data_IF_378559081624
#
_entry.id   IF_378559081624
#
_cell.length_a   1.000
_cell.length_b   1.000
_cell.length_c   1.000
_cell.angle_alpha   90.00
_cell.angle_beta   90.00
_cell.angle_gamma   90.00
#
_symmetry.space_group_name_H-M   'P 1'
#
loop_
_entity.id
_entity.type
_entity.pdbx_description
1 polymer ?
#
# COMPACT_ATOMS: atom_id res chain seq x y z
N UNK A 1 -20.35 32.79 24.44
CA UNK A 1 -19.39 31.96 24.81
C UNK A 1 -19.96 30.73 25.25
N UNK A 2 -20.14 29.33 24.92
CA UNK A 2 -18.76 29.00 24.48
C UNK A 2 -20.06 27.82 23.15
N UNK A 3 -18.95 28.11 22.38
CA UNK A 3 -18.16 26.85 21.50
C UNK A 3 -17.86 25.35 21.84
N UNK A 4 -18.23 24.48 21.62
CA UNK A 4 -17.43 23.12 21.52
C UNK A 4 -18.48 22.29 20.86
N UNK A 5 -18.92 22.16 19.70
CA UNK A 5 -18.59 20.96 19.27
C UNK A 5 -17.57 20.46 18.60
N UNK A 6 -16.95 19.18 19.45
CA UNK A 6 -16.11 18.21 19.04
C UNK A 6 -16.56 17.09 18.16
N UNK A 7 -16.71 17.56 16.61
CA UNK A 7 -16.69 15.93 15.87
C UNK A 7 -15.62 14.71 16.20
N UNK A 8 -15.37 13.91 16.88
CA UNK A 8 -14.49 13.02 16.66
C UNK A 8 -14.93 12.31 15.12
N UNK A 9 -14.50 12.34 14.29
CA UNK A 9 -14.49 11.86 13.20
C UNK A 9 -14.07 10.80 12.87
N UNK A 10 -14.46 9.65 13.42
CA UNK A 10 -13.94 8.14 13.25
C UNK A 10 -15.09 7.79 11.79
N UNK A 11 -14.19 7.80 10.83
CA UNK A 11 -14.33 7.53 9.26
C UNK A 11 -14.74 6.49 8.59
N UNK A 12 -14.83 5.05 10.35
CA UNK A 12 -15.12 3.76 10.15
C UNK A 12 -16.23 3.34 9.43
N UNK A 13 -16.81 3.56 8.81
CA UNK A 13 -17.71 3.15 7.72
C UNK A 13 -18.31 1.92 8.11
N UNK A 14 -19.28 1.14 8.01
CA UNK A 14 -19.38 0.06 8.50
C UNK A 14 -18.68 -1.36 7.87
N UNK A 15 -18.11 -1.23 6.52
CA UNK A 15 -17.01 -1.75 5.66
C UNK A 15 -15.75 -2.06 5.88
N UNK A 16 -15.34 -1.53 7.18
CA UNK A 16 -13.87 -1.80 7.21
C UNK A 16 -14.03 -2.39 8.28
N UNK A 17 -12.86 -3.94 8.15
CA UNK A 17 -12.37 -5.08 9.24
C UNK A 17 -11.00 -4.70 9.52
N UNK A 18 -11.04 -5.07 10.74
CA UNK A 18 -9.11 -5.18 10.85
C UNK A 18 -8.47 -5.85 9.69
N UNK A 19 -7.52 -5.31 9.25
CA UNK A 19 -6.85 -5.75 8.64
C UNK A 19 -6.23 -7.26 9.12
N UNK A 20 -5.95 -8.27 8.02
CA UNK A 20 -5.29 -9.13 8.13
C UNK A 20 -3.76 -9.22 7.36
N UNK A 21 -3.01 -9.90 7.63
CA UNK A 21 -1.40 -10.30 6.99
C UNK A 21 -1.57 -11.91 6.82
N UNK A 22 -0.95 -11.86 5.64
CA UNK A 22 -0.51 -13.57 5.02
C UNK A 22 -0.07 -14.02 5.88
N UNK A 23 -0.11 -15.33 6.04
CA UNK A 23 1.14 -16.35 6.78
C UNK A 23 0.78 -17.03 6.03
N UNK A 24 2.36 -18.31 6.48
CA UNK A 24 1.82 -19.79 5.38
C UNK A 24 0.70 -20.45 5.64
N UNK A 25 -0.34 -20.35 7.06
CA UNK A 25 -1.05 -21.21 7.32
C UNK A 25 -2.60 -20.32 6.94
N UNK A 26 -2.29 -19.46 6.06
CA UNK A 26 -3.61 -18.29 5.56
C UNK A 26 -3.72 -17.15 6.08
N UNK A 27 -4.55 -16.40 5.94
CA UNK A 27 -4.63 -14.73 6.36
C UNK A 27 -4.65 -15.02 8.13
N UNK A 28 -4.07 -13.98 8.94
CA UNK A 28 -4.18 -13.67 10.19
C UNK A 28 -3.85 -12.55 10.73
N UNK A 29 -5.03 -12.25 11.72
CA UNK A 29 -4.89 -10.65 12.51
C UNK A 29 -3.87 -10.59 13.08
N UNK A 30 -2.70 -9.97 13.20
CA UNK A 30 -1.30 -9.35 13.38
C UNK A 30 -1.39 -8.78 14.53
N UNK A 31 -0.85 -8.03 15.29
CA UNK A 31 -0.42 -7.17 16.16
C UNK A 31 0.41 -5.96 14.86
N UNK A 32 1.43 -6.87 14.25
CA UNK A 32 2.01 -5.92 13.14
C UNK A 32 1.02 -4.76 12.08
N UNK A 33 0.37 -5.73 11.88
CA UNK A 33 -1.00 -4.41 10.97
C UNK A 33 -1.96 -4.47 12.08
N UNK A 34 -2.30 -3.18 12.25
CA UNK A 34 -3.29 -2.47 13.34
C UNK A 34 -3.92 -1.79 12.40
N UNK A 35 -4.06 -1.60 11.39
CA UNK A 35 -5.22 -0.86 10.75
C UNK A 35 -6.27 -1.47 10.27
N UNK A 36 -7.15 -0.97 9.90
CA UNK A 36 -8.56 -1.49 8.87
C UNK A 36 -8.47 -1.56 7.43
N UNK A 37 -9.26 -2.47 6.70
CA UNK A 37 -9.27 -2.40 5.54
C UNK A 37 -10.67 -2.84 4.89
N UNK A 38 -10.86 -2.80 3.86
CA UNK A 38 -11.92 -3.27 3.09
C UNK A 38 -11.84 -3.47 1.62
N UNK A 39 -12.38 -4.11 0.69
CA UNK A 39 -12.30 -4.68 -0.74
C UNK A 39 -13.47 -3.19 -1.32
N UNK A 40 -12.84 -3.08 -2.32
CA UNK A 40 -13.70 -1.77 -3.16
C UNK A 40 -14.78 -2.76 -3.76
N UNK A 41 -16.08 -2.64 -3.81
CA UNK A 41 -17.26 -3.28 -4.53
C UNK A 41 -16.98 -2.61 -5.82
N UNK A 42 -16.30 -3.39 -7.53
CA UNK A 42 -16.18 -2.93 -8.65
C UNK A 42 -18.07 -2.16 -9.08
N UNK A 43 -17.39 -1.20 -9.80
CA UNK A 43 -18.34 -0.18 -10.32
C UNK A 43 -17.57 0.56 -11.45
N UNK A 44 -18.00 1.43 -11.94
CA UNK A 44 -17.49 2.36 -12.88
C UNK A 44 -16.66 3.22 -12.42
N UNK A 45 -16.24 3.71 -11.32
CA UNK A 45 -15.50 4.48 -11.00
C UNK A 45 -13.80 3.82 -10.16
N UNK A 46 -14.41 2.45 -9.50
CA UNK A 46 -12.98 1.63 -9.62
C UNK A 46 -12.29 0.78 -10.89
N UNK A 47 -13.18 0.78 -11.74
CA UNK A 47 -12.82 0.44 -13.08
C UNK A 47 -11.68 1.36 -13.86
N UNK A 48 -12.30 2.97 -13.73
CA UNK A 48 -11.64 4.00 -14.25
C UNK A 48 -10.32 4.25 -13.61
N UNK A 49 -10.19 3.86 -12.09
CA UNK A 49 -9.00 3.37 -11.66
C UNK A 49 -8.28 2.68 -11.61
N UNK A 50 -8.50 1.23 -11.92
CA UNK A 50 -7.72 0.44 -12.41
C UNK A 50 -7.10 0.25 -14.04
N UNK A 51 -8.17 1.23 -14.98
CA UNK A 51 -7.59 0.67 -16.28
C UNK A 51 -6.65 2.01 -16.63
N UNK A 52 -6.58 3.55 -15.54
CA UNK A 52 -5.44 4.12 -15.29
C UNK A 52 -4.30 3.72 -14.68
N UNK A 53 -4.56 2.99 -13.70
CA UNK A 53 -3.13 2.40 -13.11
C UNK A 53 -2.13 0.96 -14.07
N UNK A 54 -3.55 0.17 -15.19
CA UNK A 54 -2.91 -0.42 -15.79
C UNK A 54 -1.96 0.10 -17.27
N UNK A 55 -2.93 1.75 -17.65
CA UNK A 55 -2.20 2.31 -18.61
C UNK A 55 -1.00 2.79 -18.22
N UNK A 56 -0.90 2.98 -16.94
CA UNK A 56 0.48 3.95 -16.48
C UNK A 56 1.53 2.91 -16.23
N UNK A 57 1.39 1.58 -16.37
CA UNK A 57 2.44 0.59 -16.55
C UNK A 57 2.85 0.45 -17.48
N UNK A 58 2.06 0.77 -18.44
CA UNK A 58 3.07 0.91 -19.88
C UNK A 58 2.82 -0.90 -20.47
N UNK A 59 2.45 -1.80 -19.40
CA UNK A 59 2.45 -3.66 -19.74
C UNK A 59 1.29 -3.87 -20.52
N UNK A 60 1.31 -4.52 -21.59
CA UNK A 60 -0.05 -5.10 -22.05
C UNK A 60 -0.41 -6.49 -21.54
N UNK A 61 -0.87 -6.17 -20.09
CA UNK A 61 -1.79 -7.18 -19.40
C UNK A 61 -3.06 -6.69 -19.43
N UNK A 62 -4.02 -7.82 -19.55
CA UNK A 62 -5.04 -8.14 -19.31
C UNK A 62 -5.69 -7.66 -17.82
N UNK A 63 -6.65 -6.61 -18.25
CA UNK A 63 -7.66 -6.31 -16.83
C UNK A 63 -7.71 -7.48 -15.82
N UNK A 64 -7.51 -8.73 -16.09
CA UNK A 64 -7.58 -9.79 -15.04
C UNK A 64 -6.46 -9.56 -14.08
N UNK A 65 -5.53 -9.51 -14.47
CA UNK A 65 -4.22 -9.47 -13.37
C UNK A 65 -4.02 -8.37 -12.30
N UNK A 66 -5.13 -7.50 -12.36
CA UNK A 66 -5.43 -6.27 -11.50
C UNK A 66 -6.42 -6.90 -10.29
N UNK A 67 -5.80 -7.32 -8.99
CA UNK A 67 -6.67 -7.60 -8.10
C UNK A 67 -7.92 -6.30 -7.58
N UNK A 68 -8.78 -6.70 -7.01
CA UNK A 68 -9.85 -5.61 -6.57
C UNK A 68 -9.27 -4.61 -5.71
N UNK A 69 -9.52 -3.69 -6.04
CA UNK A 69 -9.37 -2.20 -5.19
C UNK A 69 -9.21 -2.44 -3.91
N UNK A 70 -7.93 -2.52 -2.65
CA UNK A 70 -8.17 -2.58 -1.36
C UNK A 70 -8.14 -0.96 -0.58
N UNK A 71 -9.19 -0.58 0.34
CA UNK A 71 -8.63 0.71 0.92
C UNK A 71 -8.54 0.07 2.34
N UNK A 72 -7.42 0.91 3.31
CA UNK A 72 -6.99 0.90 4.06
C UNK A 72 -6.92 2.00 5.16
N UNK A 73 -7.79 1.89 6.20
CA UNK A 73 -8.00 3.10 7.18
C UNK A 73 -6.84 2.77 8.34
N UNK A 74 -5.92 4.01 8.48
CA UNK A 74 -5.49 4.04 9.35
C UNK A 74 -5.62 5.26 10.53
N UNK A 75 -6.26 5.36 11.96
CA UNK A 75 -5.84 6.32 12.91
C UNK A 75 -4.64 6.33 13.49
N UNK A 76 -5.09 7.04 14.97
CA UNK A 76 -4.22 7.36 15.67
C UNK A 76 -3.49 5.78 16.43
N UNK A 77 -2.07 6.37 16.04
CA UNK A 77 -1.17 4.91 16.55
C UNK A 77 -1.21 3.69 15.65
N UNK A 78 -2.09 3.60 14.72
CA UNK A 78 -2.35 1.98 13.57
C UNK A 78 -1.43 2.56 13.01
N UNK A 79 -1.17 1.13 12.47
CA UNK A 79 0.47 1.23 11.71
C UNK A 79 0.17 -0.81 10.71
N UNK A 80 1.20 -0.47 9.80
CA UNK A 80 1.52 -1.50 9.08
C UNK A 80 2.92 -1.67 9.57
N UNK A 81 3.64 -2.76 9.76
CA UNK A 81 4.94 -3.49 9.99
C UNK A 81 5.72 -3.48 8.61
N UNK A 82 6.91 -3.74 8.20
CA UNK A 82 8.03 -4.04 7.27
C UNK A 82 7.14 -5.47 6.60
N UNK A 83 6.97 -5.09 5.42
CA UNK A 83 6.69 -6.23 4.48
C UNK A 83 7.04 -6.23 3.15
N UNK A 84 7.05 -7.56 1.89
CA UNK A 84 6.51 -7.56 0.84
C UNK A 84 5.50 -7.66 0.22
N UNK A 85 5.37 -6.94 -1.11
CA UNK A 85 3.80 -7.27 -1.12
C UNK A 85 3.91 -8.54 -1.90
N UNK A 86 5.64 -8.84 -2.51
CA UNK A 86 5.75 -9.98 -3.42
C UNK A 86 5.80 -11.09 -2.13
N UNK A 87 5.07 -12.69 -3.12
CA UNK A 87 5.34 -13.68 -1.77
C UNK A 87 6.26 -14.56 -2.55
N UNK A 88 6.94 -15.05 -1.36
CA UNK A 88 8.32 -15.75 -1.37
C UNK A 88 8.31 -17.10 -1.97
N UNK A 89 8.94 -17.51 -2.19
CA UNK A 89 8.93 -19.34 -2.60
C UNK A 89 8.00 -20.41 -1.29
N UNK A 90 8.04 -19.76 0.18
CA UNK A 90 7.40 -20.55 1.02
C UNK A 90 5.76 -20.52 0.82
N UNK A 91 5.58 -19.40 -0.13
CA UNK A 91 4.11 -19.46 -0.80
C UNK A 91 3.61 -19.59 -1.85
N UNK A 92 4.77 -20.16 -2.97
CA UNK A 92 4.37 -20.79 -4.21
C UNK A 92 3.15 -21.91 -4.13
N UNK A 93 2.89 -22.82 -3.03
CA UNK A 93 1.29 -23.21 -3.16
C UNK A 93 0.48 -22.80 -2.65
N UNK A 94 0.29 -21.19 -2.38
CA UNK A 94 -0.56 -20.71 -2.04
C UNK A 94 -1.10 -19.62 -2.99
N UNK A 95 -0.87 -18.12 -2.24
CA UNK A 95 -1.40 -17.27 -3.01
C UNK A 95 -0.37 -16.51 -3.96
N UNK A 96 0.65 -17.05 -3.95
CA UNK A 96 1.59 -16.76 -5.18
C UNK A 96 1.83 -18.05 -6.47
N UNK A 97 0.91 -18.86 -6.06
CA UNK A 97 0.85 -19.76 -7.41
C UNK A 97 0.27 -19.61 -8.58
N UNK A 98 0.60 -20.19 -9.44
CA UNK A 98 -0.09 -20.26 -11.04
C UNK A 98 -1.45 -20.10 -10.68
N UNK A 99 -1.94 -20.90 -10.30
CA UNK A 99 -3.48 -20.83 -10.06
C UNK A 99 -4.33 -19.89 -9.33
N UNK A 100 -3.77 -19.02 -8.08
CA UNK A 100 -3.85 -18.05 -7.79
C UNK A 100 -3.80 -16.58 -8.81
N UNK A 101 -2.79 -17.53 -9.71
CA UNK A 101 -2.28 -15.64 -10.87
C UNK A 101 -1.19 -15.33 -10.26
N UNK A 102 -0.44 -16.03 -10.17
CA UNK A 102 0.88 -16.34 -9.51
C UNK A 102 1.50 -14.85 -8.68
N UNK A 103 2.60 -14.81 -8.91
CA UNK A 103 3.01 -13.57 -7.76
C UNK A 103 2.57 -11.65 -8.43
N UNK A 104 2.88 -10.85 -7.60
CA UNK A 104 2.36 -9.56 -7.48
C UNK A 104 3.69 -9.04 -8.14
N UNK A 105 3.78 -8.21 -9.65
CA UNK A 105 4.51 -8.09 -10.58
C UNK A 105 5.03 -6.45 -9.78
N UNK A 106 4.02 -5.47 -9.37
CA UNK A 106 3.81 -4.41 -9.21
C UNK A 106 2.78 -4.13 -7.97
N UNK A 107 2.81 -2.64 -7.64
CA UNK A 107 2.25 -2.00 -6.64
C UNK A 107 1.78 -0.82 -6.77
N UNK A 108 0.97 -0.50 -6.22
CA UNK A 108 0.49 1.13 -5.92
C UNK A 108 -0.11 0.96 -4.56
N UNK A 109 0.15 2.58 -3.80
CA UNK A 109 0.05 2.65 -2.73
C UNK A 109 -0.62 3.93 -2.77
N UNK A 110 -1.83 4.58 -3.52
CA UNK A 110 -2.44 5.98 -3.36
C UNK A 110 -2.88 6.69 -1.86
N UNK A 111 -2.87 7.60 -1.48
CA UNK A 111 -3.31 8.30 -0.87
C UNK A 111 -4.59 9.30 -0.90
N UNK A 112 -5.71 8.25 -0.26
CA UNK A 112 -7.24 8.59 -0.81
C UNK A 112 -7.66 9.83 0.12
N UNK A 113 -7.61 9.94 1.37
CA UNK A 113 -7.57 10.55 2.57
C UNK A 113 -6.60 10.87 2.97
N UNK A 114 -5.96 12.42 3.48
CA UNK A 114 -4.78 12.40 4.50
C UNK A 114 -5.59 13.80 5.77
N UNK A 115 -5.40 13.80 6.66
CA UNK A 115 -5.83 14.68 7.43
C UNK A 115 -4.88 15.89 7.00
N UNK A 116 -4.95 17.24 6.85
CA UNK A 116 -4.18 18.58 6.69
C UNK A 116 -3.12 18.68 7.81
N UNK A 117 -3.34 17.95 9.01
CA UNK A 117 -2.73 18.75 9.79
C UNK A 117 -1.82 16.99 10.53
N UNK A 118 -1.86 16.01 9.25
CA UNK A 118 -1.33 14.84 10.03
C UNK A 118 0.49 14.87 10.53
N UNK A 119 0.81 14.07 10.99
CA UNK A 119 2.11 13.84 11.40
C UNK A 119 2.09 12.12 11.66
N UNK A 120 3.76 11.60 11.04
CA UNK A 120 3.63 10.79 11.12
C UNK A 120 2.85 10.03 9.80
N UNK A 121 2.32 8.52 9.80
CA UNK A 121 1.84 7.29 8.59
C UNK A 121 2.39 7.70 7.52
N UNK A 122 3.31 8.02 7.04
CA UNK A 122 4.29 8.11 6.24
C UNK A 122 4.55 6.59 5.35
N UNK A 123 4.66 6.11 3.96
CA UNK A 123 5.16 4.96 3.72
C UNK A 123 6.54 5.13 3.35
N UNK A 124 7.73 4.07 4.18
CA UNK A 124 8.59 4.20 4.68
C UNK A 124 9.06 2.74 3.62
N UNK A 125 10.44 2.98 3.42
CA UNK A 125 11.29 2.24 2.21
C UNK A 125 12.69 2.28 3.08
N UNK A 126 13.03 1.35 4.21
CA UNK A 126 14.13 1.42 4.61
C UNK A 126 15.75 1.10 3.63
N UNK A 127 15.04 0.35 2.52
CA UNK A 127 16.37 -0.13 1.57
C UNK A 127 16.51 1.12 0.65
N UNK A 128 15.97 1.84 0.62
CA UNK A 128 15.97 3.03 -0.58
C UNK A 128 16.71 3.85 -0.03
N UNK A 129 17.61 3.87 -1.61
CA UNK A 129 18.26 5.61 -1.14
C UNK A 129 17.53 7.03 -1.65
N UNK A 130 17.15 8.16 -1.00
CA UNK A 130 16.85 9.57 -1.14
C UNK A 130 17.58 10.03 -2.47
N UNK A 131 16.39 10.35 -3.46
CA UNK A 131 16.65 11.32 -4.41
C UNK A 131 17.53 12.73 -3.94
N UNK A 132 18.84 13.18 -4.95
CA UNK A 132 19.24 14.10 -4.12
C UNK A 132 18.32 15.10 -4.67
N UNK A 133 18.35 16.00 -4.07
CA UNK A 133 17.68 17.77 -4.16
C UNK A 133 16.29 17.82 -3.02
N UNK A 134 16.04 18.92 -2.98
CA UNK A 134 15.14 19.50 -2.11
C UNK A 134 13.75 19.46 -2.77
N UNK A 135 13.58 20.02 -4.09
CA UNK A 135 12.39 19.60 -4.87
C UNK A 135 11.52 18.54 -4.05
N UNK A 136 12.20 17.05 -4.33
CA UNK A 136 11.59 15.67 -3.22
C UNK A 136 11.09 15.94 -1.79
N UNK A 137 11.50 17.23 -1.15
CA UNK A 137 10.99 17.15 0.53
C UNK A 137 9.33 17.71 0.11
N UNK A 138 8.59 17.88 -0.76
CA UNK A 138 7.48 17.90 -0.58
C UNK A 138 6.53 17.03 -0.75
N UNK A 139 7.11 15.74 -1.27
CA UNK A 139 6.71 14.08 -1.00
C UNK A 139 7.49 13.05 -0.23
N UNK A 140 8.67 13.70 0.37
CA UNK A 140 9.53 12.82 0.61
C UNK A 140 9.27 13.30 2.11
N UNK A 141 10.00 12.66 3.57
CA UNK A 141 10.05 13.15 4.65
C UNK A 141 11.63 13.66 4.81
N UNK A 142 11.79 14.46 4.43
CA UNK A 142 13.54 14.98 4.77
C UNK A 142 13.88 15.62 6.03
N UNK A 143 13.08 15.35 6.69
CA UNK A 143 12.99 15.50 8.29
C UNK A 143 13.45 14.78 9.28
N UNK A 144 13.64 13.11 8.79
CA UNK A 144 14.09 12.29 9.12
C UNK A 144 15.48 11.81 8.62
N UNK A 145 16.20 10.96 9.15
CA UNK A 145 17.65 11.14 8.46
C UNK A 145 17.56 9.63 7.90
N UNK A 146 18.36 9.63 6.59
CA UNK A 146 18.11 8.94 5.68
C UNK A 146 18.46 7.65 5.98
N UNK A 147 19.21 7.24 6.66
CA UNK A 147 19.65 6.06 7.43
C UNK A 147 18.29 4.44 7.44
N UNK A 148 17.33 5.69 8.03
CA UNK A 148 16.22 4.92 7.99
C UNK A 148 15.37 4.89 6.64
N UNK A 149 15.53 5.16 5.45
CA UNK A 149 15.34 4.78 4.46
C UNK A 149 14.77 6.12 3.91
N UNK A 150 14.00 5.92 3.03
CA UNK A 150 13.07 6.96 2.34
C UNK A 150 11.66 6.74 2.46
N UNK A 151 11.10 7.91 3.20
CA UNK A 151 9.78 8.02 3.62
C UNK A 151 8.61 8.78 2.78
N UNK A 152 7.55 8.07 2.23
CA UNK A 152 6.55 8.69 1.36
C UNK A 152 5.85 9.82 2.40
N UNK A 153 5.41 11.14 2.75
CA UNK A 153 4.80 11.68 3.10
C UNK A 153 3.08 11.23 2.36
N UNK A 154 2.07 11.25 3.50
CA UNK A 154 0.77 10.70 3.26
C UNK A 154 0.03 12.11 2.78
N UNK A 155 0.23 12.11 1.47
CA UNK A 155 -0.02 13.41 0.94
C UNK A 155 -1.86 13.11 -0.40
N UNK A 156 -3.00 13.60 0.15
CA UNK A 156 -3.55 13.08 -0.76
C UNK A 156 -3.73 13.35 -1.95
N UNK A 157 -4.11 12.54 -2.67
CA UNK A 157 -4.35 12.27 -4.32
C UNK A 157 -2.85 12.11 -4.95
N UNK A 158 -2.00 12.05 -4.30
CA UNK A 158 -0.96 11.38 -4.77
C UNK A 158 -0.74 9.96 -4.57
N UNK A 159 -0.02 9.08 -5.31
CA UNK A 159 0.62 7.32 -5.40
C UNK A 159 1.97 7.32 -5.35
N UNK A 160 2.33 6.38 -4.45
CA UNK A 160 3.93 5.80 -4.97
C UNK A 160 3.35 4.35 -5.79
N UNK A 161 4.15 4.28 -6.54
CA UNK A 161 3.95 3.18 -7.68
C UNK A 161 5.70 2.30 -7.18
N UNK A 162 5.52 1.10 -7.55
CA UNK A 162 7.01 0.56 -7.26
C UNK A 162 6.53 -0.96 -7.96
N UNK A 163 7.99 -1.89 -8.52
CA UNK A 163 8.02 -3.07 -9.17
C UNK A 163 8.39 -4.19 -7.79
N UNK A 164 7.66 -5.27 -8.02
CA UNK A 164 7.81 -5.68 -7.37
C UNK A 164 8.93 -7.57 -7.61
N UNK A 165 9.37 -7.41 -8.55
CA UNK A 165 10.05 -8.21 -8.96
C UNK A 165 11.10 -7.92 -9.88
N UNK A 166 12.50 -8.61 -9.56
CA UNK A 166 13.33 -8.27 -10.60
C UNK A 166 13.16 -8.69 -11.51
N UNK A 167 13.84 -7.93 -12.33
CA UNK A 167 13.20 -8.30 -14.17
C UNK A 167 14.56 -9.24 -14.32
N UNK A 168 14.01 -10.35 -15.26
CA UNK A 168 15.62 -11.40 -15.84
C UNK A 168 15.59 -12.17 -14.50
N UNK A 169 15.66 -12.01 -13.21
CA UNK A 169 15.61 -12.56 -12.20
C UNK A 169 15.39 -14.08 -11.78
N UNK A 170 15.96 -15.32 -11.59
CA UNK A 170 15.11 -16.64 -11.65
C UNK A 170 13.91 -17.03 -10.49
N UNK A 171 13.34 -15.81 -10.60
CA UNK A 171 12.15 -15.67 -9.66
C UNK A 171 11.99 -14.93 -8.16
N UNK A 172 12.70 -14.53 -7.91
CA UNK A 172 13.36 -13.50 -6.73
C UNK A 172 12.39 -12.12 -6.96
N UNK A 173 11.64 -11.79 -5.91
CA UNK A 173 11.26 -10.49 -6.10
C UNK A 173 12.27 -9.69 -5.29
N UNK A 174 12.15 -8.51 -5.47
CA UNK A 174 13.26 -7.12 -5.10
C UNK A 174 12.84 -6.53 -3.79
N UNK A 175 14.04 -7.05 -2.93
CA UNK A 175 14.20 -7.30 -1.44
C UNK A 175 14.21 -5.34 -1.23
N UNK A 176 15.00 -4.58 -2.29
CA UNK A 176 14.74 -3.13 -1.94
C UNK A 176 12.92 -2.52 -1.79
N UNK A 177 12.12 -3.19 -1.69
CA UNK A 177 10.93 -2.78 -2.03
C UNK A 177 10.23 -2.77 -0.71
N UNK A 178 10.90 -3.98 0.37
CA UNK A 178 10.78 -3.80 1.72
C UNK A 178 10.02 -2.32 2.39
N UNK A 179 8.76 -2.36 2.70
CA UNK A 179 8.15 -1.23 3.46
C UNK A 179 7.06 -1.55 4.64
N UNK A 180 6.81 -0.20 4.96
CA UNK A 180 5.88 0.20 6.53
C UNK A 180 5.18 0.97 5.98
N UNK A 181 3.73 0.61 6.22
CA UNK A 181 2.90 2.12 7.02
C UNK A 181 3.07 2.40 8.03
N UNK A 182 3.97 3.44 8.05
CA UNK A 182 4.37 4.05 9.79
C UNK A 182 3.20 4.54 10.50
N UNK A 183 3.34 4.43 12.20
CA UNK A 183 2.18 5.07 12.68
C UNK A 183 1.80 6.16 12.61
N UNK A 184 0.70 6.62 12.38
CA UNK A 184 -0.25 7.86 12.49
C UNK A 184 0.07 8.81 14.07
N UNK A 185 0.68 9.95 14.08
CA UNK A 185 0.87 10.09 15.71
C UNK A 185 -0.22 11.21 15.78
N UNK A 186 -0.69 11.56 14.73
CA UNK A 186 -1.96 12.64 14.82
C UNK A 186 -2.64 12.66 13.33
N UNK A 187 -4.17 12.76 13.34
CA UNK A 187 -4.78 13.17 12.26
C UNK A 187 -4.97 11.53 12.16
N UNK A 188 -5.62 11.05 10.69
CA UNK A 188 -6.07 10.02 9.95
C UNK A 188 -5.33 9.69 8.35
N UNK A 189 -5.15 8.55 8.17
CA UNK A 189 -5.15 8.08 6.24
C UNK A 189 -5.97 7.28 6.14
N UNK A 190 -6.65 7.26 4.72
CA UNK A 190 -6.99 6.36 3.71
C UNK A 190 -5.75 6.06 2.91
N UNK A 191 -5.41 4.58 2.42
CA UNK A 191 -4.50 4.01 1.32
C UNK A 191 -5.63 3.37 0.71
N UNK A 192 -5.15 3.12 -0.75
CA UNK A 192 -5.76 2.76 -1.40
C UNK A 192 -4.69 1.47 -2.15
N UNK A 193 -5.08 0.59 -1.95
CA UNK A 193 -3.65 -0.29 -2.45
C UNK A 193 -4.40 -1.26 -4.04
N UNK A 194 -3.31 -0.90 -5.23
CA UNK A 194 -3.90 -1.98 -6.71
C UNK A 194 -2.16 -2.47 -6.89
N UNK A 195 -3.04 -4.10 -6.65
CA UNK A 195 -1.88 -4.66 -7.30
C UNK A 195 -1.84 -5.33 -8.55
N UNK A 196 -0.93 -5.56 -9.31
CA UNK A 196 -1.01 -6.17 -10.73
C UNK A 196 -0.12 -7.41 -10.32
N UNK A 197 -0.96 -8.80 -10.63
CA UNK A 197 -0.29 -10.23 -11.24
C UNK A 197 0.48 -10.36 -12.22
N UNK A 198 1.36 -11.32 -12.38
CA UNK A 198 1.62 -12.14 -13.34
C UNK A 198 1.03 -12.54 -14.35
N UNK A 199 -0.22 -12.92 -13.82
CA UNK A 199 -1.19 -13.98 -14.22
C UNK A 199 -0.73 -15.23 -14.62
N UNK A 200 -1.76 -16.24 -14.96
CA UNK A 200 -1.39 -17.17 -15.94
C UNK A 200 -1.30 -17.39 -17.35
N UNK A 201 0.07 -17.88 -17.25
CA UNK A 201 0.97 -17.99 -18.71
C UNK A 201 -0.48 -19.24 -19.37
N UNK A 202 -0.95 -18.24 -20.14
CA UNK A 202 -1.58 -19.47 -21.37
C UNK A 202 -0.57 -19.70 -22.45
#
# INVERSE_FOLDING_TARGET
MDHKGAADGDSRDGTFHRSNVLSRDGETVSSQRTSSSTTVIPDVVSDCILERARQFQGLDMPHTHLEPIQLVHYGLGEQYDFHKDWFGEEYAGGHGSARAGGNRVSSFFAYVEASEDIVGGGTNFPRLQAPPGKEWCRYLDCDEPWDAGVTFRPVEGNAVFWTNLVHGGRGGGDERVLHAGLPVARGLKVGMNIWAKQGTHN
#
